data_IF_610681955296
#
_entry.id   IF_610681955296
#
_cell.length_a   1.000
_cell.length_b   1.000
_cell.length_c   1.000
_cell.angle_alpha   90.00
_cell.angle_beta   90.00
_cell.angle_gamma   90.00
#
_symmetry.space_group_name_H-M   'P 1'
#
loop_
_entity.id
_entity.type
_entity.pdbx_description
1 polymer ?
#
# COMPACT_ATOMS: atom_id res chain seq x y z
N UNK A 1 8.18 7.85 7.79
CA UNK A 1 8.86 7.13 7.01
C UNK A 1 10.33 7.24 6.40
N UNK A 2 11.30 6.48 6.10
CA UNK A 2 12.80 6.32 6.06
C UNK A 2 12.77 6.25 4.44
N UNK A 3 13.88 6.19 3.56
CA UNK A 3 13.33 6.07 1.65
C UNK A 3 12.91 4.89 1.79
N UNK A 4 12.87 3.58 1.67
CA UNK A 4 12.99 2.63 1.87
C UNK A 4 11.02 2.11 1.80
N UNK A 5 10.61 2.89 2.71
CA UNK A 5 8.79 2.75 2.99
C UNK A 5 8.65 3.60 1.95
N UNK A 6 9.76 4.74 1.41
CA UNK A 6 8.44 5.77 0.70
C UNK A 6 9.01 5.05 -1.11
N UNK A 7 10.13 4.20 -1.21
CA UNK A 7 10.07 3.19 -2.48
C UNK A 7 8.96 2.06 -2.26
N UNK A 8 8.70 1.63 -1.03
CA UNK A 8 7.88 0.73 -1.01
C UNK A 8 6.28 1.04 -1.88
N UNK A 9 5.89 1.95 -1.13
CA UNK A 9 5.01 2.59 -1.30
C UNK A 9 4.75 2.90 -3.57
N UNK A 10 5.89 3.47 -3.80
CA UNK A 10 6.23 3.40 -5.89
C UNK A 10 6.02 2.01 -6.24
N UNK A 11 6.45 0.81 -5.60
CA UNK A 11 6.45 -0.11 -5.57
C UNK A 11 5.11 -1.41 -5.65
N UNK A 12 4.71 -1.04 -4.54
CA UNK A 12 3.05 -1.69 -4.42
C UNK A 12 2.23 -1.21 -5.61
N UNK A 13 2.42 -0.14 -6.38
CA UNK A 13 1.59 0.17 -7.64
C UNK A 13 2.15 -0.27 -8.56
N UNK A 14 2.59 -1.04 -9.02
CA UNK A 14 3.38 -2.01 -10.16
C UNK A 14 2.69 -3.58 -9.70
N UNK A 15 3.63 -4.28 -8.54
CA UNK A 15 3.06 -5.07 -7.43
C UNK A 15 4.18 -5.48 -5.91
N UNK A 16 2.89 -6.11 -5.39
CA UNK A 16 3.40 -6.37 -3.98
C UNK A 16 4.91 -7.49 -3.79
N UNK A 17 5.06 -7.53 -4.24
CA UNK A 17 6.29 -8.82 -4.55
C UNK A 17 7.61 -7.48 -4.54
N UNK A 18 7.10 -6.45 -5.87
CA UNK A 18 8.81 -5.28 -5.37
C UNK A 18 8.53 -4.85 -4.17
N UNK A 19 6.94 -4.40 -3.37
CA UNK A 19 7.77 -3.96 -1.90
C UNK A 19 7.99 -4.81 -1.10
N UNK A 20 7.47 -6.25 -0.84
CA UNK A 20 8.06 -7.20 0.08
C UNK A 20 9.61 -7.34 0.06
N UNK A 21 10.39 -7.14 -0.89
CA UNK A 21 11.68 -7.33 -1.43
C UNK A 21 12.53 -6.17 -0.59
N UNK A 22 11.71 -5.21 -0.05
CA UNK A 22 12.71 -4.10 0.55
C UNK A 22 11.68 -4.04 1.91
N UNK A 23 10.89 -4.85 2.27
CA UNK A 23 9.66 -4.34 3.26
C UNK A 23 10.59 -4.78 4.89
N UNK A 24 11.72 -5.49 5.10
CA UNK A 24 12.54 -5.70 6.01
C UNK A 24 13.31 -4.11 6.63
N UNK A 25 13.85 -3.67 5.69
CA UNK A 25 14.71 -2.53 5.62
C UNK A 25 13.68 -1.41 6.50
N UNK A 26 12.44 -1.31 6.17
CA UNK A 26 11.42 -0.04 6.43
C UNK A 26 11.27 -0.17 7.98
N UNK A 27 11.11 1.52 8.68
CA UNK A 27 10.94 1.58 9.59
C UNK A 27 9.22 1.48 10.14
N UNK A 28 8.88 0.87 11.35
CA UNK A 28 7.72 0.26 11.93
C UNK A 28 6.72 1.28 11.85
N UNK A 29 6.41 2.55 11.09
CA UNK A 29 5.46 3.31 11.01
C UNK A 29 5.29 3.01 9.03
N UNK A 30 6.47 3.21 8.83
CA UNK A 30 6.47 2.84 7.16
C UNK A 30 6.07 1.62 6.74
N UNK A 31 6.29 0.62 7.38
CA UNK A 31 5.64 -1.11 7.48
C UNK A 31 4.06 -0.55 7.45
N UNK A 32 3.31 -0.72 8.63
CA UNK A 32 2.36 0.23 8.57
C UNK A 32 1.86 0.69 7.82
N UNK A 33 1.99 1.29 7.08
CA UNK A 33 1.55 2.38 6.33
C UNK A 33 1.78 1.79 4.40
N UNK A 34 2.79 1.03 4.57
CA UNK A 34 3.02 0.18 3.36
C UNK A 34 1.74 -0.42 3.00
N UNK A 35 2.05 -1.53 4.37
CA UNK A 35 0.97 -2.53 4.68
C UNK A 35 -1.02 -2.04 3.99
N UNK A 36 -0.70 -0.93 5.04
CA UNK A 36 -2.40 -0.20 4.69
C UNK A 36 -2.39 0.00 3.23
N UNK A 37 -1.56 0.58 2.14
CA UNK A 37 -1.92 0.98 0.78
C UNK A 37 -1.94 0.08 0.49
N UNK A 38 -0.74 -1.46 0.41
CA UNK A 38 -0.88 -2.25 -0.35
C UNK A 38 -2.55 -2.99 -0.65
N UNK A 39 -3.22 -3.14 0.50
CA UNK A 39 -4.50 -3.84 0.50
C UNK A 39 -5.40 -3.08 -0.28
N UNK A 40 -5.62 -1.71 -0.98
CA UNK A 40 -6.53 -0.77 -1.24
C UNK A 40 -6.07 -0.66 -2.57
N UNK A 41 -4.63 -0.68 -2.52
CA UNK A 41 -3.75 0.40 -4.06
C UNK A 41 -2.79 -0.28 -5.11
N UNK A 42 -3.03 -1.70 -4.06
CA UNK A 42 -1.63 -2.41 -5.16
C UNK A 42 -1.98 -3.15 -6.53
N UNK A 43 -1.27 -3.07 -7.01
CA UNK A 43 -1.46 -3.35 -8.52
C UNK A 43 -2.05 -2.63 -9.64
N UNK A 44 -2.24 -1.04 -9.06
CA UNK A 44 -3.23 -0.56 -9.99
C UNK A 44 -2.65 0.13 -11.53
N UNK A 45 -1.25 -0.06 -11.33
CA UNK A 45 -0.45 0.73 -13.02
C UNK A 45 -0.03 -0.87 -13.75
N UNK A 46 -0.11 -2.35 -12.53
CA UNK A 46 0.36 -3.34 -12.95
C UNK A 46 -0.39 -4.68 -13.24
N UNK A 47 -1.12 -5.57 -12.24
CA UNK A 47 -1.46 -6.79 -12.77
C UNK A 47 -3.49 -6.52 -12.85
N UNK A 48 -3.48 -5.62 -12.26
CA UNK A 48 -4.95 -5.11 -12.12
C UNK A 48 -5.22 -4.49 -13.38
N UNK A 49 -4.24 -3.36 -14.08
CA UNK A 49 -4.39 -2.53 -15.01
C UNK A 49 -4.83 -3.53 -16.41
N UNK A 50 -3.47 -4.42 -16.33
CA UNK A 50 -3.18 -5.18 -17.60
C UNK A 50 -4.30 -6.19 -17.50
N UNK A 51 -4.87 -6.66 -16.29
CA UNK A 51 -6.28 -7.78 -16.46
C UNK A 51 -7.31 -6.64 -16.82
N UNK A 52 -7.85 -5.72 -16.11
CA UNK A 52 -8.90 -4.53 -16.86
C UNK A 52 -8.37 -4.33 -18.13
N UNK A 53 -7.33 -4.30 -18.83
CA UNK A 53 -7.10 -3.82 -20.35
C UNK A 53 -8.07 -5.20 -21.04
N UNK A 54 -7.31 -6.14 -20.46
CA UNK A 54 -7.72 -7.57 -21.32
C UNK A 54 -9.39 -7.80 -21.53
N UNK A 55 -9.81 -7.79 -20.44
CA UNK A 55 -11.57 -8.09 -19.45
C UNK A 55 -12.38 -6.96 -20.31
N UNK A 56 -12.24 -5.61 -19.90
CA UNK A 56 -13.03 -4.36 -20.57
C UNK A 56 -12.32 -3.56 -19.99
N UNK A 57 -11.43 -3.29 -21.39
CA UNK A 57 -10.87 -1.73 -21.34
C UNK A 57 -11.32 -0.24 -20.92
N UNK A 58 -13.16 -0.39 -21.11
CA UNK A 58 -13.85 0.93 -20.35
C UNK A 58 -13.75 1.07 -19.00
N UNK A 59 -13.42 -0.05 -18.48
CA UNK A 59 -13.25 -0.28 -16.98
C UNK A 59 -12.20 0.45 -16.50
N UNK A 60 -10.99 0.35 -17.27
CA UNK A 60 -9.63 1.01 -16.45
C UNK A 60 -9.99 2.13 -15.75
N UNK A 61 -10.50 3.42 -16.12
CA UNK A 61 -10.43 4.47 -15.18
C UNK A 61 -10.96 4.56 -14.20
N UNK A 62 -12.27 3.83 -13.91
CA UNK A 62 -13.16 3.55 -12.94
C UNK A 62 -12.07 2.66 -12.07
N UNK A 63 -11.52 1.63 -12.36
CA UNK A 63 -10.91 0.83 -11.24
C UNK A 63 -9.52 1.44 -10.82
N UNK A 64 -8.36 2.35 -11.58
CA UNK A 64 -7.74 3.47 -11.61
C UNK A 64 -7.88 3.99 -10.15
N UNK A 65 -9.19 4.73 -10.66
CA UNK A 65 -9.80 5.43 -9.76
C UNK A 65 -10.09 5.41 -8.10
N UNK A 66 -10.96 4.46 -8.50
CA UNK A 66 -11.43 3.71 -7.24
C UNK A 66 -10.13 2.98 -6.38
N UNK A 67 -9.09 2.40 -6.61
CA UNK A 67 -8.02 2.20 -6.31
C UNK A 67 -7.27 3.17 -5.92
N UNK A 68 -6.71 4.09 -6.07
CA UNK A 68 -6.06 4.82 -5.61
C UNK A 68 -7.23 5.80 -4.38
N UNK A 69 -8.44 6.07 -4.47
CA UNK A 69 -8.83 7.21 -3.61
C UNK A 69 -8.79 6.05 -2.41
N UNK A 70 -9.29 4.59 -2.65
CA UNK A 70 -9.14 3.52 -1.25
C UNK A 70 -7.71 3.69 -0.95
N UNK A 71 -7.10 3.61 -1.54
CA UNK A 71 -5.46 3.53 -1.39
C UNK A 71 -5.06 4.87 -0.15
N UNK A 72 -5.58 5.65 -0.93
CA UNK A 72 -5.12 7.20 -0.09
C UNK A 72 -5.98 7.24 1.33
N UNK A 73 -6.81 7.00 1.29
CA UNK A 73 -7.90 6.89 2.44
C UNK A 73 -7.37 5.89 3.59
N UNK A 74 -6.76 4.58 2.93
CA UNK A 74 -6.25 4.00 3.73
C UNK A 74 -5.26 4.32 4.48
N UNK A 75 -4.23 5.10 3.55
CA UNK A 75 -2.89 5.45 4.28
C UNK A 75 -3.65 6.59 5.34
N UNK A 76 -4.14 7.42 5.17
CA UNK A 76 -4.77 8.56 6.19
C UNK A 76 -5.53 7.84 7.41
N UNK A 77 -5.92 7.09 6.80
CA UNK A 77 -6.68 6.10 8.15
C UNK A 77 -5.42 5.66 8.96
N UNK A 78 -4.89 4.84 8.76
CA UNK A 78 -3.17 4.20 9.00
C UNK A 78 -2.87 4.86 9.84
N UNK A 79 -2.44 6.43 9.09
CA UNK A 79 -1.15 7.18 9.71
C UNK A 79 -1.93 8.00 10.63
N UNK A 80 -3.34 8.03 10.99
CA UNK A 80 -4.63 8.81 12.10
C UNK A 80 -4.20 7.57 13.59
N UNK A 81 -4.28 6.39 12.79
CA UNK A 81 -4.06 5.17 13.55
C UNK A 81 -2.88 5.00 14.44
N UNK A 82 -1.64 5.38 13.52
CA UNK A 82 -0.46 4.69 13.39
C UNK A 82 -0.19 4.66 15.45
N UNK A 83 0.06 5.78 15.91
CA UNK A 83 0.28 5.89 17.36
C UNK A 83 -0.04 4.41 18.80
N UNK A 84 -1.42 4.65 18.60
CA UNK A 84 -2.29 3.23 18.65
C UNK A 84 -2.02 2.05 18.40
N UNK A 85 -1.66 2.02 17.08
CA UNK A 85 -1.53 0.86 16.80
C UNK A 85 0.07 0.10 17.36
N UNK A 86 1.03 0.83 16.71
CA UNK A 86 1.96 1.07 16.93
C UNK A 86 2.79 0.97 18.50
N UNK A 87 2.15 1.07 19.52
CA UNK A 87 1.74 0.83 21.18
C UNK A 87 1.28 -0.29 21.21
N UNK A 88 0.39 -0.65 20.84
CA UNK A 88 -0.03 -2.39 20.42
C UNK A 88 1.52 -3.58 20.38
N UNK A 89 1.73 -2.88 19.69
CA UNK A 89 3.08 -4.13 18.96
C UNK A 89 3.88 -4.15 19.98
N UNK A 90 4.37 -2.83 20.54
CA UNK A 90 5.05 -2.76 21.95
C UNK A 90 4.95 -3.69 23.40
N UNK A 91 3.80 -3.65 23.86
CA UNK A 91 3.01 -3.96 24.98
C UNK A 91 3.60 -5.22 24.31
N UNK A 92 3.07 -6.19 23.49
CA UNK A 92 2.72 -7.92 22.82
C UNK A 92 4.42 -7.97 22.71
N UNK A 93 5.26 -7.76 23.22
CA UNK A 93 6.58 -7.80 23.13
C UNK A 93 7.38 -7.52 24.30
N UNK A 94 6.79 -7.23 25.76
CA UNK A 94 7.43 -6.64 26.22
C UNK A 94 6.51 -7.99 27.35
#
# INVERSE_FOLDING_TARGET
>A
MNEDAAAGMVANLANNIAMFNIFEKMDPKGKLLNVAFTVSAAFVFGDHLGFTAGANPEMIFPVVVGKLVAGITAVILANFLAPMLLAKIKEAKA
#
